data_IF_781937755726
#
_entry.id   IF_781937755726
#
_cell.length_a   1.000
_cell.length_b   1.000
_cell.length_c   1.000
_cell.angle_alpha   90.00
_cell.angle_beta   90.00
_cell.angle_gamma   90.00
#
_symmetry.space_group_name_H-M   'P 1'
#
loop_
_entity.id
_entity.type
_entity.pdbx_description
1 polymer ?
#
# COMPACT_ATOMS: atom_id res chain seq x y z
N UNK A 1 -11.93 -13.28 22.05
CA UNK A 1 -11.88 -14.56 21.20
C UNK A 1 -11.79 -14.03 19.88
N UNK A 2 -10.84 -14.55 19.22
CA UNK A 2 -10.34 -14.03 17.65
C UNK A 2 -11.21 -14.71 16.73
N UNK A 3 -11.68 -13.83 15.50
CA UNK A 3 -12.11 -14.17 14.16
C UNK A 3 -11.43 -15.46 13.90
N UNK A 4 -12.85 -16.63 13.47
CA UNK A 4 -11.87 -17.92 12.59
C UNK A 4 -12.10 -17.69 11.11
N UNK A 5 -11.17 -17.87 10.72
CA UNK A 5 -10.63 -17.40 9.22
C UNK A 5 -11.72 -18.40 8.52
N UNK A 6 -12.92 -17.65 7.77
CA UNK A 6 -13.60 -18.66 6.76
C UNK A 6 -13.41 -18.86 5.21
N UNK A 7 -12.41 -20.43 5.35
CA UNK A 7 -12.17 -20.69 3.74
C UNK A 7 -13.21 -20.80 2.70
N UNK A 8 -13.34 -19.61 2.46
CA UNK A 8 -14.24 -18.81 1.26
C UNK A 8 -13.18 -18.88 0.32
N UNK A 9 -13.16 -19.20 -0.91
CA UNK A 9 -12.06 -19.49 -1.96
C UNK A 9 -12.44 -18.35 -2.49
N UNK A 10 -13.45 -17.46 -2.17
CA UNK A 10 -13.19 -16.04 -3.31
C UNK A 10 -12.44 -15.22 -2.39
N UNK A 11 -12.25 -15.52 -1.20
CA UNK A 11 -11.38 -14.04 -0.26
C UNK A 11 -9.80 -15.22 -0.18
N UNK A 12 -9.21 -16.05 -1.19
CA UNK A 12 -8.26 -16.47 -0.95
C UNK A 12 -6.81 -15.82 -1.60
N UNK A 13 -5.50 -15.54 -1.22
CA UNK A 13 -4.85 -14.21 -1.69
C UNK A 13 -4.50 -15.02 -3.15
N UNK A 14 -4.70 -14.34 -4.14
CA UNK A 14 -4.69 -14.89 -5.27
C UNK A 14 -3.10 -14.59 -5.45
N UNK A 15 -2.51 -15.94 -5.81
CA UNK A 15 -1.24 -15.72 -6.30
C UNK A 15 -0.41 -14.70 -7.29
N UNK A 16 -1.17 -14.07 -7.92
CA UNK A 16 -0.66 -13.09 -8.93
C UNK A 16 -0.59 -12.14 -8.19
N UNK A 17 -0.67 -11.84 -7.26
CA UNK A 17 -0.68 -10.51 -6.54
C UNK A 17 0.27 -10.74 -4.85
N UNK A 18 -0.21 -11.88 -4.01
CA UNK A 18 0.80 -12.62 -3.28
C UNK A 18 1.89 -12.86 -3.63
N UNK A 19 2.82 -12.56 -2.96
CA UNK A 19 4.01 -12.89 -2.72
C UNK A 19 5.32 -11.68 -4.11
N UNK A 20 4.56 -11.27 -4.42
CA UNK A 20 5.30 -10.25 -5.48
C UNK A 20 5.93 -8.97 -4.41
N UNK A 21 6.93 -8.26 -5.00
CA UNK A 21 7.50 -7.45 -4.18
C UNK A 21 6.60 -5.89 -4.95
N UNK A 22 6.81 -5.11 -3.91
CA UNK A 22 6.34 -3.69 -3.85
C UNK A 22 6.93 -3.46 -5.51
N UNK A 23 7.90 -3.31 -5.79
CA UNK A 23 8.72 -3.03 -7.14
C UNK A 23 8.01 -3.76 -8.03
N UNK A 24 8.50 -5.05 -8.05
CA UNK A 24 7.45 -5.68 -9.07
C UNK A 24 5.80 -5.60 -9.90
N UNK A 25 4.98 -4.99 -8.26
CA UNK A 25 3.63 -4.55 -8.52
C UNK A 25 3.75 -2.98 -9.26
N UNK A 26 4.76 -2.45 -8.96
CA UNK A 26 4.86 -1.10 -9.51
C UNK A 26 5.03 -0.76 -10.99
N UNK A 27 6.21 -1.87 -11.36
CA UNK A 27 6.59 -1.95 -12.80
C UNK A 27 5.50 -2.46 -13.61
N UNK A 28 4.36 -2.63 -13.22
CA UNK A 28 3.33 -3.01 -13.92
C UNK A 28 2.55 -2.25 -15.11
N UNK A 29 2.34 -2.34 -16.41
CA UNK A 29 1.64 -1.29 -17.07
C UNK A 29 0.39 -1.86 -17.06
N UNK A 30 -0.56 -0.72 -17.67
CA UNK A 30 -2.17 -1.11 -17.28
C UNK A 30 -2.48 -1.90 -18.24
N UNK A 31 -1.62 -2.88 -18.99
CA UNK A 31 -2.09 -3.67 -19.82
C UNK A 31 -1.68 -5.09 -18.55
N UNK A 32 -0.38 -5.11 -17.85
CA UNK A 32 -0.12 -5.73 -17.13
C UNK A 32 -1.33 -6.01 -15.98
N UNK A 33 -1.75 -5.20 -15.78
CA UNK A 33 -2.98 -4.72 -14.36
C UNK A 33 -3.68 -5.59 -15.32
N UNK A 34 -4.36 -5.17 -16.10
CA UNK A 34 -5.50 -5.70 -16.78
C UNK A 34 -5.22 -7.61 -16.97
N UNK A 35 -4.64 -7.74 -17.14
CA UNK A 35 -3.89 -9.38 -17.31
C UNK A 35 -4.29 -10.63 -16.23
N UNK A 36 -3.62 -9.36 -15.27
CA UNK A 36 -3.31 -10.24 -13.95
C UNK A 36 -4.63 -9.96 -13.09
N UNK A 37 -4.86 -9.19 -13.10
CA UNK A 37 -6.38 -9.31 -12.23
C UNK A 37 -7.97 -9.59 -13.13
N UNK A 38 -7.98 -9.80 -14.07
CA UNK A 38 -8.84 -10.24 -14.70
C UNK A 38 -9.67 -11.74 -13.48
N UNK A 39 -11.00 -11.28 -13.98
CA UNK A 39 -12.05 -12.25 -12.94
C UNK A 39 -11.49 -11.76 -11.17
N UNK A 40 -10.92 -10.59 -10.84
CA UNK A 40 -10.69 -10.14 -9.44
C UNK A 40 -11.80 -8.62 -9.28
N UNK A 41 -11.54 -8.79 -7.91
CA UNK A 41 -12.62 -7.73 -7.66
C UNK A 41 -11.43 -6.51 -7.70
N UNK A 42 -10.33 -6.49 -7.88
CA UNK A 42 -8.99 -5.62 -7.78
C UNK A 42 -9.47 -5.04 -9.30
N UNK A 43 -9.90 -5.44 -9.97
CA UNK A 43 -10.11 -4.89 -11.66
C UNK A 43 -10.68 -3.96 -11.32
N UNK A 44 -12.13 -3.96 -10.87
CA UNK A 44 -13.08 -2.59 -10.34
C UNK A 44 -12.30 -0.95 -10.02
N UNK A 45 -11.56 -1.13 -9.10
CA UNK A 45 -10.60 0.10 -8.89
C UNK A 45 -9.98 0.71 -9.80
N UNK A 46 -9.57 -0.16 -10.69
CA UNK A 46 -8.93 1.00 -12.37
C UNK A 46 -7.27 0.38 -11.83
N UNK A 47 -6.35 0.63 -12.98
CA UNK A 47 -5.09 1.14 -12.78
C UNK A 47 -4.49 1.99 -12.23
N UNK A 48 -5.21 3.28 -12.18
CA UNK A 48 -4.74 4.98 -11.76
C UNK A 48 -4.97 4.59 -9.77
N UNK A 49 -6.12 3.87 -9.40
CA UNK A 49 -6.08 3.81 -7.73
C UNK A 49 -5.88 2.69 -7.51
N UNK A 50 -4.89 1.79 -8.33
CA UNK A 50 -4.27 0.73 -8.01
C UNK A 50 -2.60 1.29 -7.84
N UNK A 51 -2.06 1.91 -8.77
CA UNK A 51 -1.07 2.73 -8.74
C UNK A 51 -0.77 4.12 -7.17
N UNK A 52 -1.61 4.36 -6.95
CA UNK A 52 -2.51 4.94 -5.57
C UNK A 52 -1.69 4.63 -4.54
N UNK A 53 -2.29 2.97 -4.20
CA UNK A 53 -2.44 2.53 -3.50
C UNK A 53 -0.73 1.86 -3.35
N UNK A 54 -0.39 1.79 -4.53
CA UNK A 54 0.77 1.09 -4.53
C UNK A 54 1.78 2.14 -3.69
N UNK A 55 1.89 3.41 -4.10
CA UNK A 55 2.11 4.72 -3.68
C UNK A 55 2.46 4.62 -2.29
N UNK A 56 1.11 4.60 -1.84
CA UNK A 56 1.06 4.41 -0.21
C UNK A 56 2.08 3.23 0.68
N UNK A 57 1.83 2.19 -0.14
CA UNK A 57 2.66 1.48 0.20
C UNK A 57 4.12 1.40 0.38
N UNK A 58 4.37 1.87 -1.03
CA UNK A 58 5.76 2.23 -0.74
C UNK A 58 6.06 3.20 0.28
N UNK A 59 5.32 4.33 0.48
CA UNK A 59 5.55 5.19 1.33
C UNK A 59 5.54 4.43 2.69
N UNK A 60 4.44 3.59 3.32
CA UNK A 60 4.67 3.31 4.46
C UNK A 60 6.02 1.89 4.81
N UNK A 61 6.67 1.10 3.77
CA UNK A 61 7.66 0.99 3.46
C UNK A 61 8.98 1.76 4.07
N UNK A 62 9.13 3.10 3.46
CA UNK A 62 10.12 3.57 3.58
C UNK A 62 10.15 4.29 4.82
N UNK A 63 8.80 4.23 5.45
CA UNK A 63 8.89 5.10 6.95
C UNK A 63 9.25 3.66 7.65
N UNK A 64 8.95 2.67 7.48
CA UNK A 64 8.51 1.16 8.56
C UNK A 64 10.38 0.85 8.65
N UNK A 65 11.50 0.94 7.64
CA UNK A 65 12.63 1.17 7.75
C UNK A 65 13.75 2.24 8.24
N UNK A 66 13.00 3.10 8.50
CA UNK A 66 13.80 4.32 9.72
C UNK A 66 13.95 3.73 11.42
N UNK A 67 12.45 3.23 11.81
CA UNK A 67 12.17 2.66 13.30
C UNK A 67 13.24 1.58 13.77
N UNK A 68 14.12 1.85 14.15
CA UNK A 68 14.84 1.16 15.44
C UNK A 68 16.01 2.05 16.36
N UNK A 69 16.65 2.78 15.18
CA UNK A 69 17.83 3.44 16.15
C UNK A 69 18.48 4.48 14.84
N UNK A 70 18.24 5.62 15.40
CA UNK A 70 18.34 7.32 14.46
C UNK A 70 19.56 7.01 13.50
N UNK A 71 20.37 6.13 13.99
CA UNK A 71 21.55 6.47 12.76
C UNK A 71 21.44 5.29 11.62
N UNK A 72 20.84 4.42 11.52
CA UNK A 72 20.82 3.32 10.72
C UNK A 72 20.78 3.61 9.04
N UNK A 73 21.81 3.50 8.27
CA UNK A 73 21.67 3.97 7.03
C UNK A 73 20.52 3.27 6.32
N UNK A 74 20.11 4.45 5.38
CA UNK A 74 18.79 3.55 4.80
C UNK A 74 19.55 2.53 3.25
N UNK A 75 18.66 1.54 3.94
CA UNK A 75 18.69 0.37 3.06
C UNK A 75 18.54 0.44 1.41
N UNK A 76 19.18 -0.98 0.98
CA UNK A 76 19.35 -0.71 -0.44
C UNK A 76 18.36 -0.58 -1.26
N UNK A 77 17.40 -1.36 -0.45
CA UNK A 77 15.37 -1.23 -0.91
C UNK A 77 15.34 -0.10 -0.74
N UNK A 78 15.02 0.79 0.36
CA UNK A 78 14.47 2.21 0.82
C UNK A 78 15.37 2.83 -0.52
N UNK A 79 16.19 2.82 -0.84
CA UNK A 79 16.39 3.18 -1.85
C UNK A 79 16.41 3.47 -3.07
N UNK A 80 15.77 1.70 -3.68
CA UNK A 80 15.63 1.72 -4.92
C UNK A 80 13.83 1.80 -4.87
N UNK A 81 12.72 2.02 -3.95
CA UNK A 81 11.71 2.07 -3.56
C UNK A 81 11.43 3.96 -4.10
N UNK A 82 12.28 4.70 -3.77
CA UNK A 82 12.61 5.75 -4.00
C UNK A 82 12.91 6.48 -5.07
N UNK A 83 13.94 5.25 -5.90
CA UNK A 83 14.06 5.78 -7.80
C UNK A 83 12.99 5.86 -8.33
N UNK A 84 12.59 4.30 -7.92
CA UNK A 84 11.07 3.81 -8.77
C UNK A 84 9.74 4.80 -8.39
N UNK A 85 9.80 5.33 -7.64
CA UNK A 85 8.56 6.59 -7.11
C UNK A 85 9.23 7.86 -8.10
N UNK A 86 10.66 8.55 -8.39
CA UNK A 86 10.67 9.38 -8.55
C UNK A 86 10.73 9.13 -10.48
N UNK A 87 11.44 8.16 -10.69
CA UNK A 87 11.11 7.75 -12.12
C UNK A 87 9.63 7.97 -12.75
N UNK A 88 8.59 7.69 -11.70
CA UNK A 88 7.28 7.44 -12.26
C UNK A 88 6.93 9.02 -12.34
N UNK A 89 7.26 10.01 -11.45
CA UNK A 89 6.82 11.52 -11.43
C UNK A 89 6.24 11.67 -13.11
N UNK A 90 6.95 12.02 -13.82
CA UNK A 90 6.97 12.57 -15.06
C UNK A 90 5.77 12.30 -16.03
N UNK A 91 5.54 10.37 -15.64
CA UNK A 91 4.23 10.26 -16.39
C UNK A 91 3.06 9.84 -15.38
N UNK A 92 3.23 10.47 -14.31
CA UNK A 92 1.96 9.80 -13.34
C UNK A 92 0.69 10.88 -13.52
N UNK A 93 -0.75 10.17 -13.36
CA UNK A 93 -1.39 11.04 -13.37
C UNK A 93 -1.62 12.04 -11.75
N UNK A 94 -2.01 12.76 -12.11
CA UNK A 94 -2.74 14.14 -10.60
C UNK A 94 -2.81 13.26 -9.22
N UNK A 95 -3.90 12.52 -9.28
CA UNK A 95 -3.78 11.69 -8.32
C UNK A 95 -2.74 10.76 -7.91
N UNK A 96 -1.71 10.08 -8.68
CA UNK A 96 -0.58 9.45 -8.57
C UNK A 96 0.37 10.32 -8.12
N UNK A 97 0.71 11.32 -8.43
CA UNK A 97 1.71 12.10 -8.03
C UNK A 97 1.94 12.68 -6.75
N UNK A 98 0.57 12.90 -6.36
CA UNK A 98 -0.30 13.86 -5.28
C UNK A 98 0.50 12.62 -4.06
N UNK A 99 0.34 11.08 -3.79
CA UNK A 99 0.79 9.73 -3.46
C UNK A 99 1.98 9.71 -3.60
N UNK A 100 2.93 9.85 -4.75
CA UNK A 100 4.63 9.65 -4.78
C UNK A 100 4.77 11.10 -4.29
N UNK A 101 4.46 12.21 -4.00
CA UNK A 101 5.13 13.04 -3.21
C UNK A 101 4.78 12.67 -1.79
N UNK A 102 4.17 12.52 -1.17
CA UNK A 102 3.51 11.66 0.29
C UNK A 102 4.57 11.03 0.19
N UNK A 103 4.67 9.89 -0.25
CA UNK A 103 5.36 8.66 -0.08
C UNK A 103 6.79 8.90 0.09
N UNK A 104 7.21 9.93 -1.01
CA UNK A 104 8.91 10.47 -0.56
C UNK A 104 9.00 11.29 0.73
N UNK A 105 8.04 12.03 1.13
CA UNK A 105 8.08 12.50 2.71
C UNK A 105 8.70 11.61 3.56
N UNK A 106 7.54 10.28 3.35
CA UNK A 106 7.73 9.43 4.28
C UNK A 106 9.21 9.00 4.93
N UNK A 107 10.22 9.21 3.71
CA UNK A 107 11.64 9.14 3.98
C UNK A 107 12.47 9.90 4.78
N UNK A 108 11.85 10.96 4.45
CA UNK A 108 12.60 12.21 5.45
C UNK A 108 11.85 12.28 7.12
N UNK A 109 10.73 12.24 7.33
CA UNK A 109 9.52 11.68 8.43
C UNK A 109 10.39 11.00 9.29
N UNK A 110 11.36 10.95 10.34
CA UNK A 110 10.97 10.01 11.40
C UNK A 110 9.63 9.64 11.72
N UNK A 111 9.12 8.29 12.05
CA UNK A 111 7.92 7.97 12.48
C UNK A 111 7.81 8.35 13.83
N UNK A 112 6.29 8.99 13.81
CA UNK A 112 5.57 8.98 15.21
C UNK A 112 4.88 7.81 15.68
N UNK A 113 4.98 6.87 16.50
CA UNK A 113 5.13 6.23 17.44
C UNK A 113 3.17 5.98 17.22
N UNK A 114 2.75 4.47 16.83
CA UNK A 114 1.37 4.43 16.62
C UNK A 114 0.14 5.54 16.69
N UNK A 115 0.18 5.89 15.55
CA UNK A 115 -1.37 6.23 14.88
C UNK A 115 -2.39 5.26 14.65
N UNK A 116 -2.52 3.84 15.11
CA UNK A 116 -3.51 2.95 14.53
C UNK A 116 -4.31 3.05 16.14
N UNK A 117 -4.73 4.42 16.44
CA UNK A 117 -6.05 4.53 17.04
C UNK A 117 -6.73 5.40 16.73
N UNK A 118 -8.55 4.83 16.46
CA UNK A 118 -9.47 5.14 16.45
C UNK A 118 -10.24 4.14 16.28
N UNK A 119 -10.42 2.81 16.11
CA UNK A 119 -11.69 2.26 15.87
C UNK A 119 -13.00 2.96 16.25
N UNK A 120 -13.93 2.64 15.32
CA UNK A 120 -15.14 3.87 15.52
C UNK A 120 -15.85 2.94 17.10
N UNK A 121 -16.22 3.94 18.01
CA UNK A 121 -17.28 3.18 19.25
C UNK A 121 -18.44 2.67 17.96
N UNK A 122 -19.06 1.65 18.22
CA UNK A 122 -20.29 0.67 17.72
C UNK A 122 -21.27 2.00 18.53
N UNK A 123 -22.67 1.85 18.06
CA UNK A 123 -23.75 2.65 18.71
C UNK A 123 -24.44 1.76 19.76
N UNK A 124 -24.47 2.74 21.06
CA UNK A 124 -25.07 1.89 21.74
C UNK A 124 -26.51 0.95 21.07
N UNK A 125 -26.75 -0.05 21.89
CA UNK A 125 -27.96 -1.01 21.49
C UNK A 125 -29.14 -0.10 21.36
N UNK A 126 -30.01 -0.01 21.44
CA UNK A 126 -31.64 0.57 21.64
C UNK A 126 -32.22 -0.85 22.75
N UNK A 127 -32.54 -0.42 23.84
CA UNK A 127 -33.57 -1.55 24.63
C UNK A 127 -34.38 -1.53 24.31
N UNK A 128 -35.02 -2.88 23.79
CA UNK A 128 -36.67 -3.33 23.29
C UNK A 128 -36.97 -3.90 24.59
N UNK A 129 -37.86 -2.85 25.32
CA UNK A 129 -39.06 -3.24 25.55
C UNK A 129 -39.58 -2.47 26.68
#
# INVERSE_FOLDING_TARGET
KYARVSGLPDFDAREAVSGQTLLALWAWTEADFLRHTEGSAIRRIGFERWQRNLAVAMGNALRAGGAADNEAPRTALQRELQTALRDALPHASGLVTEHIGWALEQALEPAPELALSAATPAPPARPEC
#
